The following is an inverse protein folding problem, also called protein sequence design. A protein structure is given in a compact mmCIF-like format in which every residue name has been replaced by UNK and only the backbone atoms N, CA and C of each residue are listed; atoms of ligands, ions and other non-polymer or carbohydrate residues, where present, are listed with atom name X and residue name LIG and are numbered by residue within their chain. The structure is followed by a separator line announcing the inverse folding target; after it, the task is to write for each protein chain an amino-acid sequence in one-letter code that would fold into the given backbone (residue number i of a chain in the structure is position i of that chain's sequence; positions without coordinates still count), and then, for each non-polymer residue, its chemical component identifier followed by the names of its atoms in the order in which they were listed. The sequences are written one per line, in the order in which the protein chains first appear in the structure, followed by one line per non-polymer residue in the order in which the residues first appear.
data_IF_031614632973
#
_entry.id   IF_031614632973
#
_cell.length_a   1.000
_cell.length_b   1.000
_cell.length_c   1.000
_cell.angle_alpha   90.00
_cell.angle_beta   90.00
_cell.angle_gamma   90.00
#
_symmetry.space_group_name_H-M   'P 1'
#
loop_
_entity.id
_entity.type
_entity.pdbx_description
1 polymer ?
#
# COMPACT_ATOMS: atom_id res chain seq x y z
N UNK A 1 10.52 -19.91 0.44
CA UNK A 1 9.73 -18.91 -0.93
C UNK A 1 9.51 -17.66 -0.53
N UNK A 2 10.53 -16.35 -0.76
CA UNK A 2 10.35 -15.01 -1.01
C UNK A 2 9.03 -14.87 -0.73
N UNK A 3 8.46 -14.47 0.24
CA UNK A 3 6.86 -13.93 0.73
C UNK A 3 7.15 -12.20 0.38
N UNK A 4 6.20 -12.13 -0.74
CA UNK A 4 5.46 -10.71 -1.38
C UNK A 4 4.43 -10.05 -0.73
N UNK A 5 4.27 -9.09 -0.25
CA UNK A 5 3.00 -8.43 -0.13
C UNK A 5 2.45 -7.27 -0.89
N UNK A 6 1.46 -6.90 -2.17
CA UNK A 6 1.33 -5.79 -2.24
C UNK A 6 0.09 -5.30 -1.76
N UNK A 7 0.24 -4.26 -1.04
CA UNK A 7 -1.06 -3.51 -0.26
C UNK A 7 -1.14 -2.18 -1.20
N UNK A 8 -2.54 -1.98 -1.28
CA UNK A 8 -2.93 -0.84 -1.70
C UNK A 8 -4.28 -0.13 -1.51
N UNK A 9 -4.56 1.04 -1.59
CA UNK A 9 -5.79 1.85 -1.67
C UNK A 9 -5.89 2.26 -3.05
N UNK A 10 -7.08 2.16 -3.43
CA UNK A 10 -7.79 2.48 -4.82
C UNK A 10 -8.93 3.36 -4.66
N UNK A 11 -9.41 4.38 -4.92
CA UNK A 11 -10.68 5.05 -4.87
C UNK A 11 -11.43 4.70 -6.21
N UNK A 12 -10.84 4.91 -7.13
CA UNK A 12 -11.65 4.48 -8.73
C UNK A 12 -11.08 3.63 -9.16
N UNK A 13 -10.21 2.29 -8.87
CA UNK A 13 -9.49 1.81 -9.62
C UNK A 13 -7.88 1.33 -10.02
N UNK A 14 -7.75 3.00 -10.27
CA UNK A 14 -6.55 2.79 -10.55
C UNK A 14 -5.28 2.39 -10.04
N UNK A 15 -5.26 2.38 -8.80
CA UNK A 15 -3.87 1.82 -8.07
C UNK A 15 -4.20 0.43 -7.96
N UNK A 16 -5.68 -0.05 -8.42
CA UNK A 16 -6.10 -1.35 -8.34
C UNK A 16 -5.18 -2.26 -9.15
N UNK A 17 -5.86 -1.44 -10.57
CA UNK A 17 -4.65 -1.76 -11.93
C UNK A 17 -3.06 -1.82 -11.52
N UNK A 18 -2.40 -0.67 -10.81
CA UNK A 18 -1.16 -0.87 -11.21
C UNK A 18 -0.73 -1.87 -9.86
N UNK A 19 -1.35 -2.07 -9.13
CA UNK A 19 -0.73 -3.38 -7.96
C UNK A 19 -1.26 -4.47 -8.75
N UNK A 20 -2.32 -5.11 -9.47
CA UNK A 20 -2.09 -6.28 -10.42
C UNK A 20 -0.76 -6.27 -11.24
N UNK A 21 -0.78 -5.27 -11.64
CA UNK A 21 0.84 -5.18 -12.41
C UNK A 21 2.08 -5.36 -11.92
N UNK A 22 2.00 -4.38 -10.87
CA UNK A 22 2.93 -4.97 -9.89
C UNK A 22 3.77 -6.54 -9.48
N UNK A 23 2.24 -6.97 -9.27
CA UNK A 23 2.23 -8.56 -8.10
C UNK A 23 2.72 -8.77 -9.71
N UNK A 24 1.89 -9.02 -11.29
CA UNK A 24 3.10 -9.56 -12.29
C UNK A 24 4.07 -9.63 -12.11
N UNK A 25 4.91 -8.56 -12.20
CA UNK A 25 6.35 -8.41 -12.26
C UNK A 25 7.09 -8.79 -10.75
N UNK A 26 6.31 -8.69 -9.82
CA UNK A 26 7.10 -9.83 -8.29
C UNK A 26 7.06 -11.35 -8.88
N UNK A 27 5.84 -11.37 -9.14
CA UNK A 27 5.63 -13.22 -9.66
C UNK A 27 6.23 -13.76 -10.61
N UNK A 28 6.96 -12.80 -11.70
CA UNK A 28 7.80 -12.81 -12.65
C UNK A 28 9.14 -13.42 -12.02
N UNK A 29 9.63 -13.61 -10.82
CA UNK A 29 11.05 -13.90 -10.07
C UNK A 29 10.63 -14.87 -9.37
N UNK A 30 11.72 -16.04 -10.16
CA UNK A 30 11.50 -16.97 -9.85
C UNK A 30 11.67 -17.83 -7.69
N UNK A 31 10.75 -18.42 -7.27
CA UNK A 31 10.76 -18.48 -5.99
C UNK A 31 9.83 -17.61 -4.74
N UNK A 32 9.42 -16.81 -5.63
CA UNK A 32 8.18 -15.29 -5.33
C UNK A 32 6.87 -16.09 -5.12
N UNK A 33 6.24 -15.89 -3.77
CA UNK A 33 5.01 -16.11 -3.54
C UNK A 33 4.53 -14.66 -3.03
N UNK A 34 3.41 -14.27 -4.01
CA UNK A 34 2.72 -12.57 -4.28
C UNK A 34 1.52 -12.96 -3.94
N UNK A 35 1.21 -12.30 -2.65
CA UNK A 35 -0.46 -11.64 -2.25
C UNK A 35 -0.83 -10.08 -2.65
N UNK A 36 -1.70 -10.35 -3.34
CA UNK A 36 -2.71 -8.63 -3.50
C UNK A 36 -3.26 -8.10 -2.15
N UNK A 37 -3.38 -6.98 -1.48
CA UNK A 37 -4.22 -6.94 -0.68
C UNK A 37 -4.78 -5.75 -0.50
N UNK A 38 -5.81 -5.07 -0.15
CA UNK A 38 -6.17 -3.50 0.16
C UNK A 38 -6.24 -2.98 1.64
N UNK A 39 -5.95 -2.18 1.83
CA UNK A 39 -6.60 -1.62 3.20
C UNK A 39 -8.12 -0.99 3.50
N UNK A 40 -9.04 -0.85 4.78
CA UNK A 40 -10.05 -0.73 4.46
C UNK A 40 -10.39 0.34 4.13
N UNK A 41 -11.33 0.60 3.51
CA UNK A 41 -12.24 1.85 3.10
C UNK A 41 -13.01 3.08 4.55
N UNK A 42 -12.22 4.27 4.28
CA UNK A 42 -12.80 5.23 5.14
C UNK A 42 -13.72 6.02 5.02
N UNK A 43 -14.36 6.55 3.87
CA UNK A 43 -15.30 6.83 3.28
C UNK A 43 -16.40 6.37 3.27
N UNK A 44 -17.89 6.74 4.18
CA UNK A 44 -19.51 6.12 4.38
C UNK A 44 -19.71 5.65 2.67
N UNK A 45 -20.70 4.25 3.04
CA UNK A 45 -20.59 3.69 1.53
C UNK A 45 -21.30 4.54 0.52
N UNK A 46 -22.61 5.50 1.07
CA UNK A 46 -23.47 6.01 0.22
C UNK A 46 -22.92 7.14 -0.29
N UNK A 47 -21.98 7.93 0.61
CA UNK A 47 -20.91 9.03 0.33
C UNK A 47 -20.42 8.32 -1.00
N UNK A 48 -19.64 6.91 -1.07
CA UNK A 48 -18.90 6.50 -1.93
C UNK A 48 -18.96 6.62 -3.41
N UNK A 49 -20.47 5.70 -2.85
CA UNK A 49 -21.20 5.06 -4.35
C UNK A 49 -21.42 7.02 -4.55
N UNK A 50 -21.98 7.84 -4.08
CA UNK A 50 -22.39 9.17 -4.97
C UNK A 50 -21.12 9.78 -5.73
N UNK A 51 -20.22 9.34 -4.96
CA UNK A 51 -18.80 10.13 -5.84
C UNK A 51 -17.98 8.88 -6.76
N UNK A 52 -19.04 7.86 -7.32
CA UNK A 52 -18.35 7.35 -8.33
C UNK A 52 -17.24 6.51 -8.15
N UNK A 53 -16.87 5.77 -7.03
CA UNK A 53 -15.98 5.38 -6.17
C UNK A 53 -15.96 3.84 -6.47
N UNK A 54 -15.21 3.05 -7.05
CA UNK A 54 -14.83 1.77 -7.13
C UNK A 54 -15.02 0.71 -6.02
N UNK A 55 -16.07 0.07 -5.62
CA UNK A 55 -16.32 -0.27 -4.20
C UNK A 55 -16.23 -2.01 -4.71
N UNK A 56 -16.78 -2.52 -5.54
CA UNK A 56 -16.49 -4.24 -5.60
C UNK A 56 -14.72 -3.92 -6.36
N UNK A 57 -13.50 -4.38 -5.50
CA UNK A 57 -12.29 -4.45 -5.27
C UNK A 57 -12.46 -6.01 -5.03
N UNK A 58 -11.75 -7.18 -5.93
CA UNK A 58 -11.99 -8.34 -5.16
C UNK A 58 -11.31 -8.63 -4.00
N UNK A 59 -9.45 -7.65 -4.37
CA UNK A 59 -8.33 -8.08 -3.20
C UNK A 59 -8.96 -8.12 -1.54
N UNK A 60 -8.06 -9.31 -0.84
CA UNK A 60 -9.14 -8.85 0.43
C UNK A 60 -8.66 -8.20 0.72
N UNK A 61 -9.07 -7.56 2.47
CA UNK A 61 -8.63 -6.51 3.56
C UNK A 61 -7.38 -7.12 3.85
N UNK A 62 -6.55 -6.43 4.12
CA UNK A 62 -5.43 -6.70 5.21
C UNK A 62 -5.74 -6.38 6.30
N UNK A 63 -5.34 -7.27 7.19
CA UNK A 63 -4.40 -6.87 8.56
C UNK A 63 -3.21 -6.24 9.15
N UNK A 64 -3.10 -5.46 10.13
CA UNK A 64 -1.68 -4.75 10.21
C UNK A 64 -0.99 -6.17 11.01
N UNK A 65 -1.86 -7.17 11.74
CA UNK A 65 -1.08 -7.98 12.09
C UNK A 65 -0.34 -8.95 11.11
N UNK A 66 -0.73 -9.23 9.98
CA UNK A 66 0.12 -9.73 9.14
C UNK A 66 1.14 -9.32 8.64
N UNK A 67 1.56 -8.01 8.51
CA UNK A 67 2.72 -7.74 8.41
C UNK A 67 4.15 -8.11 8.25
N UNK A 68 4.01 -9.12 9.27
CA UNK A 68 5.17 -9.43 9.84
C UNK A 68 5.48 -11.05 9.10
N UNK A 69 4.45 -11.26 8.26
CA UNK A 69 4.02 -12.43 7.50
C UNK A 69 5.09 -12.75 6.13
N UNK A 70 5.28 -11.22 6.04
CA UNK A 70 6.03 -11.11 4.90
C UNK A 70 7.61 -10.70 4.48
N UNK A 71 8.75 -11.11 3.65
CA UNK A 71 9.41 -10.74 3.43
C UNK A 71 9.88 -9.47 2.88
N UNK A 72 8.99 -8.71 2.03
CA UNK A 72 8.69 -7.70 0.98
C UNK A 72 7.46 -7.37 1.16
N UNK A 73 7.23 -6.06 1.34
CA UNK A 73 5.52 -4.88 0.80
C UNK A 73 6.21 -4.36 -0.19
N UNK A 74 4.91 -4.19 -0.86
CA UNK A 74 5.29 -3.13 -2.18
C UNK A 74 3.67 -2.17 -1.65
N UNK A 75 3.82 -1.00 -1.19
CA UNK A 75 2.72 -0.26 -0.87
C UNK A 75 1.98 0.90 -2.15
N UNK A 76 0.94 0.24 -2.26
CA UNK A 76 0.21 1.53 -3.36
C UNK A 76 -0.57 2.20 -2.97
N UNK A 77 -0.73 3.83 -2.73
CA UNK A 77 -1.43 5.13 -2.50
C UNK A 77 -1.54 6.17 -3.53
N UNK A 78 -2.97 6.45 -3.93
CA UNK A 78 -3.19 7.79 -4.77
C UNK A 78 -2.46 9.11 -4.11
N UNK A 79 -2.40 9.77 -4.16
CA UNK A 79 -1.82 11.40 -3.85
C UNK A 79 -3.26 11.95 -2.97
N UNK A 80 -2.88 12.92 -2.01
CA UNK A 80 -4.26 13.45 -1.48
C UNK A 80 -2.98 14.86 -1.15
N UNK A 81 -2.75 16.03 -2.19
CA UNK A 81 -1.99 17.36 -1.67
C UNK A 81 -1.16 16.89 -1.24
N UNK A 82 -0.19 15.82 -2.38
CA UNK A 82 0.57 15.60 -2.25
C UNK A 82 1.11 14.25 -1.35
N UNK A 83 0.60 14.18 -0.56
CA UNK A 83 0.65 13.09 0.05
C UNK A 83 -0.31 11.65 0.55
N UNK A 84 0.09 10.79 0.83
CA UNK A 84 -0.55 9.57 0.92
C UNK A 84 -1.90 9.73 1.31
N UNK A 85 -2.99 8.97 0.96
CA UNK A 85 -4.42 9.05 1.44
C UNK A 85 -4.47 8.72 2.46
N UNK A 86 -5.86 8.98 3.49
CA UNK A 86 -5.79 9.11 5.13
C UNK A 86 -5.84 7.12 5.05
N UNK A 87 -7.00 6.92 4.02
CA UNK A 87 -6.68 5.14 4.23
C UNK A 87 -6.02 4.44 4.53
N UNK A 88 -4.44 4.99 3.74
CA UNK A 88 -3.38 3.80 3.92
C UNK A 88 -2.72 4.66 5.64
N UNK A 89 -2.75 5.55 5.41
CA UNK A 89 -2.46 6.59 6.55
C UNK A 89 -2.83 6.25 7.84
N UNK A 90 -4.10 5.43 7.83
CA UNK A 90 -5.16 5.36 9.19
C UNK A 90 -4.34 3.84 9.36
N UNK A 91 -4.20 3.37 7.93
CA UNK A 91 -3.87 1.55 8.31
C UNK A 91 -2.43 1.78 8.97
N UNK A 92 -1.50 2.28 8.27
CA UNK A 92 -0.18 2.57 8.95
C UNK A 92 0.00 3.21 10.72
N UNK A 93 -0.90 3.75 10.55
CA UNK A 93 -0.88 4.62 12.01
C UNK A 93 -1.16 3.81 13.04
N UNK A 94 -1.78 1.73 12.68
CA UNK A 94 -2.18 1.23 13.54
C UNK A 94 -0.54 0.36 13.53
N UNK A 95 0.35 0.64 13.02
CA UNK A 95 1.46 -0.18 13.28
C UNK A 95 2.40 -0.09 14.31
N UNK A 96 1.90 0.91 15.33
CA UNK A 96 2.64 1.29 16.43
C UNK A 96 3.47 0.34 17.57
N UNK A 97 2.47 -1.53 17.31
CA UNK A 97 2.77 -2.17 18.37
C UNK A 97 3.88 -3.03 17.10
N UNK A 98 3.78 -3.37 16.22
CA UNK A 98 5.17 -3.62 15.13
C UNK A 98 5.94 -3.06 15.27
N UNK A 99 5.78 -1.48 15.80
CA UNK A 99 6.76 -0.89 15.37
C UNK A 99 7.86 -0.79 16.60
N UNK A 100 7.22 -1.00 17.63
CA UNK A 100 7.38 -1.22 19.63
C UNK A 100 8.17 -2.44 19.24
N UNK A 101 7.69 -3.79 18.63
CA UNK A 101 8.14 -5.09 18.78
C UNK A 101 9.34 -4.90 17.33
N UNK A 102 10.04 -3.81 16.38
CA UNK A 102 10.27 -4.28 15.65
C UNK A 102 10.11 -5.36 14.91
N UNK A 103 9.06 -5.75 14.45
CA UNK A 103 8.94 -6.64 13.79
C UNK A 103 8.75 -6.31 12.07
N UNK A 104 8.98 -5.01 11.87
CA UNK A 104 9.31 -5.00 10.65
C UNK A 104 10.82 -4.42 9.94
N UNK A 105 11.53 -4.57 11.09
CA UNK A 105 13.16 -4.14 10.84
C UNK A 105 13.54 -5.09 9.64
N UNK A 106 14.53 -4.64 8.80
CA UNK A 106 15.39 -5.04 7.85
C UNK A 106 14.42 -6.00 6.57
N UNK A 107 12.90 -5.90 6.71
CA UNK A 107 12.27 -6.12 5.92
C UNK A 107 11.96 -5.41 4.65
N UNK A 108 12.05 -5.81 3.37
CA UNK A 108 11.87 -4.62 2.20
C UNK A 108 10.43 -4.27 1.77
N UNK A 109 10.30 -3.11 1.66
CA UNK A 109 9.62 -1.94 1.37
C UNK A 109 9.75 -0.93 0.26
N UNK A 110 9.23 -1.18 -0.68
CA UNK A 110 8.72 -0.32 -1.86
C UNK A 110 7.27 0.33 -2.04
N UNK A 111 7.10 1.21 -3.01
CA UNK A 111 5.95 2.19 -2.78
C UNK A 111 6.19 2.85 -4.31
N UNK A 112 4.45 2.81 -4.94
CA UNK A 112 4.19 3.03 -6.19
C UNK A 112 3.07 4.38 -5.62
N UNK A 113 2.81 5.39 -6.96
CA UNK A 113 1.24 6.15 -6.66
C UNK A 113 1.34 6.41 -7.84
N UNK A 114 -0.20 7.27 -7.88
CA UNK A 114 -0.36 7.20 -9.71
C UNK A 114 -0.99 8.65 -9.18
N UNK A 115 -1.05 10.05 -9.65
CA UNK A 115 -1.79 11.33 -9.80
C UNK A 115 -2.47 11.36 -11.08
N UNK A 116 -3.87 11.96 -10.96
CA UNK A 116 -4.14 12.93 -11.90
C UNK A 116 -3.85 13.66 -13.11
N UNK A 117 -3.04 14.57 -12.15
CA UNK A 117 -1.93 15.65 -13.18
C UNK A 117 -0.16 15.52 -13.54
N UNK A 118 0.06 15.92 -14.19
CA UNK A 118 1.36 15.26 -14.32
C UNK A 118 1.56 16.66 -13.11
N UNK A 119 3.06 15.48 -12.81
CA UNK A 119 4.19 16.57 -11.47
C UNK A 119 2.92 17.03 -10.65
N UNK A 120 1.91 15.67 -10.00
CA UNK A 120 0.57 16.49 -9.42
C UNK A 120 1.14 15.77 -7.68
N UNK A 121 2.50 15.89 -7.32
CA UNK A 121 2.94 15.15 -6.14
C UNK A 121 3.27 13.82 -6.12
N UNK A 122 3.91 13.09 -7.03
CA UNK A 122 3.96 11.63 -7.12
C UNK A 122 5.00 11.77 -6.35
N UNK A 123 6.35 12.79 -6.55
CA UNK A 123 7.45 12.52 -5.23
C UNK A 123 7.13 12.95 -3.97
N UNK A 124 6.42 13.78 -3.82
CA UNK A 124 6.41 13.89 -2.13
C UNK A 124 5.99 12.94 -1.89
N UNK A 125 4.16 12.26 -2.02
CA UNK A 125 3.78 11.13 -1.54
C UNK A 125 4.52 10.10 -1.23
N UNK A 126 5.35 9.84 -2.47
CA UNK A 126 6.48 8.47 -2.39
C UNK A 126 7.30 8.60 -1.45
N UNK A 127 7.77 10.43 -1.05
CA UNK A 127 8.41 10.62 0.35
C UNK A 127 7.98 10.29 1.57
N UNK A 128 6.76 10.67 1.72
CA UNK A 128 5.79 10.41 2.83
C UNK A 128 5.86 9.20 2.99
N UNK A 129 5.66 8.19 2.41
CA UNK A 129 5.65 6.48 2.75
C UNK A 129 6.82 6.60 3.07
N UNK A 130 8.10 6.86 2.26
CA UNK A 130 9.26 6.57 2.68
C UNK A 130 9.64 6.52 4.14
N UNK A 131 9.35 7.72 4.35
CA UNK A 131 9.47 8.56 5.92
C UNK A 131 9.44 7.41 6.72
N UNK A 132 7.66 7.20 7.11
CA UNK A 132 7.04 6.20 7.59
C UNK A 132 7.66 4.43 7.69
N UNK A 133 8.31 4.03 6.40
CA UNK A 133 8.73 3.04 6.33
C UNK A 133 10.29 2.97 7.19
N UNK A 134 10.80 4.06 7.05
CA UNK A 134 12.25 3.79 7.87
C UNK A 134 12.30 4.08 9.02
N UNK A 135 10.92 4.82 9.53
CA UNK A 135 10.99 4.46 11.03
C UNK A 135 10.64 3.15 11.53
N UNK A 136 9.94 2.37 10.35
CA UNK A 136 9.49 0.95 10.55
C UNK A 136 11.02 -0.30 10.83
N UNK A 137 12.12 0.97 10.63
CA UNK A 137 13.08 -0.01 10.08
C UNK A 137 13.08 -0.95 8.73
N UNK A 138 12.63 -0.63 7.81
CA UNK A 138 12.32 -1.31 6.16
C UNK A 138 13.51 -0.80 6.01
N UNK A 139 14.23 -1.50 4.91
CA UNK A 139 15.07 -1.42 3.54
C UNK A 139 14.07 -1.01 2.39
N UNK A 140 14.28 0.48 2.04
CA UNK A 140 13.68 1.30 0.89
C UNK A 140 14.22 0.70 -0.51
N UNK A 141 13.40 0.00 -1.23
CA UNK A 141 13.85 -0.24 -2.64
C UNK A 141 13.34 -0.21 -3.97
#
# INVERSE_FOLDING_TARGET
MTKVLVLYYSSYGHLETMAKAVAEGARSVPGTEVEIKRVPELVPEDVAKKSGMKMDQPAPIASVDELPNYDAIIFGAPTRFGMISAQMRNFLDQTGDLWLKGSLIGKVGSVFTSTATQHGGQESTILSFHTTLLHQGMVIV
#
